data_IF_524118665205
#
_entry.id   IF_524118665205
#
_cell.length_a   1.000
_cell.length_b   1.000
_cell.length_c   1.000
_cell.angle_alpha   90.00
_cell.angle_beta   90.00
_cell.angle_gamma   90.00
#
_symmetry.space_group_name_H-M   'P 1'
#
loop_
_entity.id
_entity.type
_entity.pdbx_description
1 polymer ?
#
# COMPACT_ATOMS: atom_id res chain seq x y z
N UNK A 1 47.07 -8.62 11.79
CA UNK A 1 46.01 -8.33 10.91
C UNK A 1 44.74 -8.76 10.86
N UNK A 2 44.51 -10.05 11.40
CA UNK A 2 43.29 -10.84 11.42
C UNK A 2 42.72 -10.58 12.78
N UNK A 3 42.98 -10.15 13.77
CA UNK A 3 42.43 -10.05 15.22
C UNK A 3 41.14 -9.22 15.07
N UNK A 4 41.45 -7.86 14.25
CA UNK A 4 40.87 -6.93 14.34
C UNK A 4 39.61 -6.97 13.43
N UNK A 5 39.97 -8.09 12.47
CA UNK A 5 38.37 -8.46 11.44
C UNK A 5 37.62 -9.44 12.31
N UNK A 6 37.80 -10.13 13.22
CA UNK A 6 36.92 -11.12 14.07
C UNK A 6 36.60 -10.23 14.98
N UNK A 7 36.94 -8.71 15.65
CA UNK A 7 36.41 -7.95 16.69
C UNK A 7 35.13 -7.54 16.11
N UNK A 8 34.75 -7.08 14.54
CA UNK A 8 34.09 -5.76 13.86
C UNK A 8 32.85 -7.28 13.38
N UNK A 9 33.58 -8.69 13.26
CA UNK A 9 32.39 -9.24 13.19
C UNK A 9 31.22 -9.78 14.30
N UNK A 10 31.95 -10.11 15.38
CA UNK A 10 31.23 -10.45 16.64
C UNK A 10 30.74 -8.83 17.27
N UNK A 11 30.92 -8.14 16.85
CA UNK A 11 29.73 -6.87 17.63
C UNK A 11 28.42 -6.66 16.67
N UNK A 12 28.59 -6.53 15.42
CA UNK A 12 27.67 -6.94 14.97
C UNK A 12 26.67 -8.73 15.21
N UNK A 13 27.04 -9.40 15.24
CA UNK A 13 26.15 -10.57 16.14
C UNK A 13 26.14 -9.95 17.02
N UNK A 14 26.42 -9.35 18.36
CA UNK A 14 25.86 -8.98 19.74
C UNK A 14 25.00 -7.74 19.90
N UNK A 15 24.98 -6.86 18.90
CA UNK A 15 24.17 -5.61 19.12
C UNK A 15 23.07 -6.00 18.16
N UNK A 16 22.64 -7.03 17.08
CA UNK A 16 21.31 -7.32 16.59
C UNK A 16 20.94 -8.22 17.68
N UNK A 17 20.47 -8.69 19.03
CA UNK A 17 19.86 -8.98 19.44
C UNK A 17 18.95 -10.03 18.51
N UNK A 18 18.62 -11.17 18.20
CA UNK A 18 17.68 -11.39 17.20
C UNK A 18 16.51 -11.66 18.04
N UNK A 19 15.40 -10.35 18.01
CA UNK A 19 14.68 -10.15 19.02
C UNK A 19 13.19 -11.21 18.72
N UNK A 20 13.27 -11.62 19.59
CA UNK A 20 12.11 -13.09 19.31
C UNK A 20 10.85 -12.60 18.22
N UNK A 21 11.23 -13.03 17.61
CA UNK A 21 9.62 -13.02 16.24
C UNK A 21 8.64 -13.80 16.65
N UNK A 22 8.79 -14.77 18.07
CA UNK A 22 7.69 -15.43 18.16
C UNK A 22 6.41 -14.36 18.88
N UNK A 23 6.95 -13.21 19.19
CA UNK A 23 5.85 -12.96 20.37
C UNK A 23 4.97 -12.24 19.10
N UNK A 24 5.05 -11.96 17.55
CA UNK A 24 4.13 -11.48 16.88
C UNK A 24 3.43 -12.38 15.79
N UNK A 25 3.89 -13.93 16.39
CA UNK A 25 2.69 -14.73 15.65
C UNK A 25 2.18 -15.15 16.65
N UNK A 26 0.68 -15.67 16.19
CA UNK A 26 -0.32 -16.38 16.62
C UNK A 26 -1.16 -17.44 15.99
N UNK A 27 -0.57 -18.65 16.77
CA UNK A 27 -1.43 -19.91 16.35
C UNK A 27 -3.07 -19.46 16.65
N UNK A 28 -3.38 -19.60 15.29
CA UNK A 28 -5.06 -19.90 15.20
C UNK A 28 -5.71 -21.43 14.81
N UNK A 29 -6.39 -21.50 15.87
CA UNK A 29 -7.25 -22.56 15.48
C UNK A 29 -8.13 -22.37 14.28
N UNK A 30 -8.55 -23.65 13.09
CA UNK A 30 -9.22 -23.06 12.63
C UNK A 30 -10.33 -24.60 12.50
N UNK A 31 -10.12 -25.59 13.14
CA UNK A 31 -11.22 -26.70 13.56
C UNK A 31 -10.27 -27.40 14.81
N UNK A 32 -11.20 -28.87 14.85
CA UNK A 32 -10.23 -29.76 15.37
C UNK A 32 -8.87 -30.02 15.60
N UNK A 33 -8.64 -30.23 13.70
CA UNK A 33 -7.22 -30.76 13.30
C UNK A 33 -6.58 -29.69 12.46
N UNK A 34 -6.73 -28.30 12.12
CA UNK A 34 -6.30 -27.72 11.48
C UNK A 34 -5.86 -25.94 11.92
N UNK A 35 -4.69 -25.71 11.74
CA UNK A 35 -4.31 -24.50 12.11
C UNK A 35 -3.85 -23.41 11.24
N UNK A 36 -3.38 -22.24 11.36
CA UNK A 36 -2.91 -21.14 10.69
C UNK A 36 -2.27 -20.20 11.17
N UNK A 37 -1.14 -20.09 11.07
CA UNK A 37 -0.14 -19.45 11.71
C UNK A 37 -0.73 -17.61 11.20
N UNK A 38 -1.11 -16.70 11.79
CA UNK A 38 -0.57 -14.84 12.00
C UNK A 38 0.06 -14.03 12.23
N UNK A 39 0.63 -13.21 11.60
CA UNK A 39 1.53 -12.25 11.95
C UNK A 39 0.84 -10.61 12.80
N UNK A 40 0.85 -10.62 13.22
CA UNK A 40 0.54 -9.71 13.76
C UNK A 40 1.82 -7.95 13.03
N UNK A 41 0.27 -7.31 12.35
CA UNK A 41 1.10 -6.18 11.85
C UNK A 41 0.83 -4.50 12.28
N UNK A 42 -0.14 -4.54 12.96
CA UNK A 42 -0.54 -3.78 13.97
C UNK A 42 -1.29 -3.77 15.43
N UNK A 43 -2.08 -2.90 15.74
CA UNK A 43 -2.85 -3.48 16.99
C UNK A 43 -4.01 -3.73 16.28
N UNK A 44 -4.24 -3.63 15.08
CA UNK A 44 -5.87 -4.06 14.53
C UNK A 44 -5.73 -4.54 13.09
N UNK A 45 -4.42 -5.16 12.65
CA UNK A 45 -4.45 -6.05 11.45
C UNK A 45 -3.36 -7.18 11.77
N UNK A 46 -4.03 -8.13 11.23
CA UNK A 46 -3.02 -9.79 11.40
C UNK A 46 -3.25 -10.12 9.90
N UNK A 47 -2.07 -10.44 9.75
CA UNK A 47 -1.95 -11.02 7.87
C UNK A 47 -1.24 -12.12 8.35
N UNK A 48 -1.65 -13.46 6.83
CA UNK A 48 -1.05 -15.15 7.44
C UNK A 48 0.22 -14.79 7.48
N UNK A 49 0.94 -15.77 8.47
CA UNK A 49 1.86 -15.90 8.09
C UNK A 49 2.55 -16.93 6.66
N UNK A 50 1.57 -17.83 6.56
CA UNK A 50 1.38 -18.75 5.12
C UNK A 50 0.92 -19.01 4.41
N UNK A 51 0.24 -18.86 3.38
CA UNK A 51 -0.76 -18.84 2.58
C UNK A 51 -1.35 -20.45 2.81
N UNK A 52 -0.84 -20.72 3.44
CA UNK A 52 -1.19 -22.44 3.64
C UNK A 52 -2.16 -22.82 5.20
N UNK A 53 -2.87 -23.76 5.65
CA UNK A 53 -3.29 -24.05 6.62
C UNK A 53 -2.36 -25.41 6.69
N UNK A 54 -2.28 -26.16 8.41
CA UNK A 54 -1.55 -27.19 8.28
C UNK A 54 -2.46 -27.78 9.74
N UNK A 55 -2.75 -29.25 8.73
CA UNK A 55 -3.82 -29.86 9.24
C UNK A 55 -2.94 -31.18 9.96
N UNK A 56 -3.70 -31.77 11.00
CA UNK A 56 -3.16 -33.13 11.52
C UNK A 56 -3.21 -34.32 10.12
N UNK A 57 -2.00 -35.38 9.82
CA UNK A 57 -2.46 -36.35 9.04
C UNK A 57 -3.73 -36.53 8.81
N UNK A 58 -4.22 -36.98 7.80
CA UNK A 58 -5.55 -38.12 7.55
C UNK A 58 -4.85 -39.58 7.37
N UNK A 59 -3.65 -39.95 6.71
CA UNK A 59 -3.49 -41.31 6.72
C UNK A 59 -1.95 -41.02 7.72
N UNK A 60 -1.13 -42.44 7.45
CA UNK A 60 0.02 -42.79 7.75
C UNK A 60 0.85 -42.55 6.66
N UNK A 61 0.53 -42.21 5.75
CA UNK A 61 1.18 -42.35 3.76
C UNK A 61 1.91 -41.25 3.89
N UNK A 62 3.35 -40.77 4.27
CA UNK A 62 4.41 -40.11 4.17
C UNK A 62 4.56 -38.87 2.58
N UNK A 63 3.74 -39.99 1.62
CA UNK A 63 3.76 -38.40 0.48
C UNK A 63 2.35 -37.69 0.64
N UNK A 64 1.23 -37.62 1.80
CA UNK A 64 -0.20 -36.91 1.50
C UNK A 64 0.47 -35.72 2.33
N UNK A 65 -0.34 -34.94 1.51
CA UNK A 65 0.48 -33.37 2.08
C UNK A 65 -0.85 -33.27 3.05
N UNK A 66 -0.23 -32.25 4.00
CA UNK A 66 -0.78 -32.27 5.22
C UNK A 66 -1.45 -30.56 5.70
N UNK A 67 -1.23 -30.08 4.31
CA UNK A 67 -1.33 -28.78 3.94
C UNK A 67 -2.37 -28.36 2.85
N UNK A 68 -3.46 -27.70 3.15
CA UNK A 68 -4.55 -27.23 2.03
C UNK A 68 -4.49 -25.47 2.17
N UNK A 69 -3.91 -25.14 0.69
CA UNK A 69 -3.66 -23.68 0.09
C UNK A 69 -5.07 -22.46 0.46
N UNK A 70 -4.53 -21.46 1.13
CA UNK A 70 -5.13 -20.40 0.59
C UNK A 70 -5.38 -19.95 -1.11
N UNK A 71 -6.66 -19.87 -1.28
CA UNK A 71 -7.20 -19.53 -2.70
C UNK A 71 -7.71 -18.18 -2.55
N UNK A 72 -7.84 -17.58 -1.75
CA UNK A 72 -9.25 -16.27 -1.48
C UNK A 72 -8.55 -15.33 -1.28
N UNK A 73 -7.34 -14.89 -1.46
CA UNK A 73 -6.64 -13.79 -1.70
C UNK A 73 -6.43 -12.77 -0.44
N UNK A 74 -6.42 -13.81 1.17
CA UNK A 74 -6.31 -13.01 2.21
C UNK A 74 -4.94 -12.28 2.12
N UNK A 75 -4.81 -11.51 2.94
CA UNK A 75 -3.48 -10.74 3.22
C UNK A 75 -2.64 -11.60 3.95
N UNK A 76 -1.14 -11.23 3.73
CA UNK A 76 0.12 -12.20 3.65
C UNK A 76 1.26 -11.26 4.34
N UNK A 77 2.23 -11.73 4.85
CA UNK A 77 3.61 -10.74 4.61
C UNK A 77 4.12 -11.17 3.67
N UNK A 78 4.77 -10.14 2.50
CA UNK A 78 5.21 -10.36 1.45
C UNK A 78 6.83 -10.24 1.19
N UNK A 79 7.06 -9.12 2.53
CA UNK A 79 8.18 -8.50 2.66
C UNK A 79 8.94 -8.51 3.96
N UNK A 80 9.01 -9.87 4.51
CA UNK A 80 9.44 -9.49 5.81
C UNK A 80 10.78 -8.60 5.78
N UNK A 81 10.55 -8.03 7.19
CA UNK A 81 11.59 -7.04 7.68
C UNK A 81 12.98 -7.72 8.45
N UNK A 82 13.97 -7.20 8.60
CA UNK A 82 14.94 -7.80 9.85
C UNK A 82 14.44 -6.71 11.08
N UNK A 83 14.46 -7.44 11.82
CA UNK A 83 13.73 -7.18 13.22
C UNK A 83 14.04 -5.54 14.08
N UNK A 84 13.53 -5.00 14.53
CA UNK A 84 12.23 -5.11 15.08
C UNK A 84 10.30 -5.42 14.63
N UNK A 85 10.27 -5.28 13.09
CA UNK A 85 9.40 -4.76 12.25
C UNK A 85 8.69 -6.21 11.97
N UNK A 86 7.84 -6.94 11.89
CA UNK A 86 7.66 -8.12 10.87
C UNK A 86 7.13 -7.76 9.63
N UNK A 87 6.00 -7.17 9.67
CA UNK A 87 5.84 -7.01 7.86
C UNK A 87 5.78 -5.47 7.46
N UNK A 88 6.81 -5.39 6.48
CA UNK A 88 6.97 -4.32 5.32
C UNK A 88 5.70 -3.81 4.57
N UNK A 89 5.33 -5.02 3.76
CA UNK A 89 4.20 -4.35 3.04
C UNK A 89 3.75 -6.10 2.72
N UNK A 90 2.21 -6.03 2.99
CA UNK A 90 1.44 -7.40 2.27
C UNK A 90 1.38 -7.54 1.05
N UNK A 91 1.53 -8.81 0.91
CA UNK A 91 0.71 -9.30 -0.48
C UNK A 91 -0.89 -10.21 -0.67
N UNK A 92 -1.12 -10.98 -1.51
CA UNK A 92 -2.09 -11.71 -0.94
C UNK A 92 -1.83 -13.48 -1.53
N UNK A 93 -2.35 -14.09 -0.55
CA UNK A 93 -2.40 -15.74 -0.87
C UNK A 93 -3.22 -16.02 -2.18
N UNK A 94 -2.17 -16.45 -2.96
CA UNK A 94 -2.46 -17.39 -4.62
C UNK A 94 -2.30 -18.51 -4.29
N UNK A 95 -2.46 -19.77 -4.44
CA UNK A 95 -2.77 -21.27 -4.44
C UNK A 95 -1.51 -21.72 -3.59
N UNK A 96 -1.42 -21.25 -2.26
CA UNK A 96 -0.17 -21.57 -1.25
C UNK A 96 0.64 -20.41 -1.22
N UNK A 97 0.96 -19.48 -1.91
CA UNK A 97 1.73 -18.74 -2.18
C UNK A 97 1.48 -17.30 -1.68
N UNK A 98 2.48 -16.41 -1.32
CA UNK A 98 2.68 -14.65 -0.84
C UNK A 98 2.72 -14.05 -2.18
N UNK A 99 1.74 -13.57 -2.90
CA UNK A 99 2.11 -12.68 -3.91
C UNK A 99 2.11 -11.10 -3.97
N UNK A 100 2.60 -10.27 -4.37
CA UNK A 100 2.65 -8.41 -4.32
C UNK A 100 1.33 -8.59 -4.69
N UNK A 101 0.62 -7.76 -4.17
CA UNK A 101 -0.92 -7.33 -4.57
C UNK A 101 -1.08 -6.91 -6.14
N UNK A 102 -0.48 -5.88 -6.32
CA UNK A 102 -0.57 -5.31 -7.48
C UNK A 102 -0.05 -5.91 -9.15
N UNK A 103 0.80 -7.23 -8.81
CA UNK A 103 0.52 -8.44 -9.75
C UNK A 103 -0.54 -9.20 -9.73
N UNK A 104 -0.99 -9.29 -8.54
CA UNK A 104 -3.05 -10.01 -8.85
C UNK A 104 -3.80 -9.22 -9.41
N UNK A 105 -3.98 -7.60 -8.95
CA UNK A 105 -5.18 -6.59 -9.76
C UNK A 105 -4.72 -6.67 -11.30
N UNK A 106 -3.55 -7.31 -11.66
CA UNK A 106 -3.60 -7.83 -13.39
C UNK A 106 -3.89 -8.72 -13.45
N UNK A 107 -4.59 -9.55 -13.07
CA UNK A 107 -5.36 -10.83 -13.29
C UNK A 107 -6.84 -11.03 -13.45
N UNK A 108 -7.27 -9.58 -13.32
CA UNK A 108 -9.04 -9.60 -13.01
C UNK A 108 -9.44 -8.64 -14.09
N UNK A 109 -8.84 -7.84 -14.71
CA UNK A 109 -8.75 -6.87 -15.96
C UNK A 109 -10.34 -5.92 -15.99
N UNK A 110 -10.36 -5.31 -14.52
CA UNK A 110 -11.61 -4.98 -14.23
C UNK A 110 -10.74 -3.24 -14.17
N UNK A 111 -9.69 -3.00 -13.95
CA UNK A 111 -9.10 -1.93 -13.89
C UNK A 111 -8.01 -2.02 -14.60
N UNK A 112 -7.37 -1.24 -15.87
CA UNK A 112 -6.24 -1.55 -16.27
C UNK A 112 -5.34 -1.18 -15.30
N UNK A 113 -4.43 -2.36 -14.88
CA UNK A 113 -3.34 -3.01 -14.36
C UNK A 113 -2.04 -2.09 -14.68
N UNK A 114 -2.08 -0.57 -13.94
CA UNK A 114 -0.86 0.02 -14.31
C UNK A 114 0.71 -0.28 -13.82
N UNK A 115 1.78 -0.60 -14.98
CA UNK A 115 3.16 -0.76 -13.97
C UNK A 115 3.50 1.56 -13.78
N UNK A 116 4.18 1.00 -12.12
CA UNK A 116 4.61 2.38 -11.86
C UNK A 116 5.47 3.08 -13.18
N UNK A 117 5.44 4.50 -12.83
CA UNK A 117 6.26 4.80 -14.29
C UNK A 117 7.71 5.63 -14.01
N UNK A 118 8.84 5.81 -14.88
CA UNK A 118 9.97 5.85 -13.92
C UNK A 118 10.13 7.39 -13.82
N UNK A 119 10.72 7.62 -12.76
CA UNK A 119 10.57 9.49 -12.15
C UNK A 119 12.14 10.08 -11.74
N UNK A 120 12.48 10.96 -12.14
CA UNK A 120 13.77 11.88 -11.56
C UNK A 120 13.35 12.54 -10.67
N UNK A 121 14.36 13.10 -9.72
CA UNK A 121 14.40 13.99 -9.05
C UNK A 121 14.78 15.44 -9.36
N UNK A 122 14.66 16.33 -9.50
CA UNK A 122 14.93 17.79 -9.60
C UNK A 122 14.22 18.61 -9.07
N UNK A 123 15.09 19.35 -8.56
CA UNK A 123 15.13 20.39 -7.92
C UNK A 123 14.05 20.18 -6.80
N UNK A 124 14.31 18.90 -6.32
CA UNK A 124 13.69 18.32 -4.76
C UNK A 124 12.36 17.43 -5.07
N UNK A 125 11.42 17.72 -6.28
CA UNK A 125 10.44 17.13 -6.63
C UNK A 125 10.72 15.78 -7.42
N UNK A 126 10.27 14.53 -7.78
CA UNK A 126 9.80 13.27 -8.30
C UNK A 126 9.20 14.06 -9.83
N UNK A 127 9.74 14.11 -10.72
CA UNK A 127 9.29 14.30 -12.08
C UNK A 127 9.23 12.58 -12.82
N UNK A 128 8.12 12.87 -13.88
CA UNK A 128 8.20 11.69 -14.69
C UNK A 128 9.26 11.79 -15.96
N UNK A 129 10.12 10.88 -15.96
CA UNK A 129 11.18 10.58 -17.36
C UNK A 129 10.25 10.50 -18.86
N UNK A 130 8.61 10.10 -18.66
CA UNK A 130 8.22 9.87 -19.78
C UNK A 130 6.76 10.46 -19.25
N UNK A 131 6.17 10.61 -20.61
CA UNK A 131 4.15 10.91 -19.94
C UNK A 131 3.40 9.74 -20.77
N UNK A 132 4.00 8.13 -20.35
CA UNK A 132 3.51 7.21 -20.32
C UNK A 132 3.63 6.50 -19.53
N UNK A 133 2.84 5.48 -19.00
CA UNK A 133 2.88 4.35 -17.83
C UNK A 133 1.99 3.38 -18.76
N UNK A 134 3.00 1.73 -19.03
CA UNK A 134 2.31 0.33 -19.46
C UNK A 134 1.69 0.11 -18.76
N UNK A 135 0.39 -0.10 -19.08
CA UNK A 135 -0.81 -0.73 -18.62
C UNK A 135 -1.20 -2.26 -18.90
N UNK A 136 -1.58 -2.93 -18.01
CA UNK A 136 -1.99 -4.27 -18.51
C UNK A 136 -3.92 -4.00 -19.43
N UNK A 137 -4.15 -3.74 -20.20
CA UNK A 137 -5.12 -3.51 -21.16
C UNK A 137 -5.67 -4.95 -21.66
N UNK A 138 -6.72 -5.90 -21.30
CA UNK A 138 -7.26 -6.83 -21.76
C UNK A 138 -6.29 -7.81 -22.07
N UNK A 139 -5.57 -7.61 -21.38
CA UNK A 139 -4.66 -9.06 -21.25
C UNK A 139 -3.31 -8.58 -21.63
N UNK A 140 -3.20 -7.39 -22.54
CA UNK A 140 -1.81 -7.36 -23.48
C UNK A 140 -1.30 -5.87 -22.49
N UNK A 141 -0.06 -5.68 -22.74
CA UNK A 141 0.79 -4.38 -22.57
C UNK A 141 0.41 -2.91 -23.08
N UNK A 142 -0.20 -2.20 -23.07
CA UNK A 142 -0.53 -1.09 -23.58
C UNK A 142 0.31 -0.21 -23.06
N UNK A 143 1.09 1.18 -23.66
CA UNK A 143 1.11 2.42 -22.71
C UNK A 143 -0.17 3.09 -23.44
N UNK A 144 -0.66 3.68 -21.68
CA UNK A 144 -1.60 4.36 -21.40
C UNK A 144 -0.49 6.19 -21.14
N UNK A 145 -1.11 7.09 -21.38
CA UNK A 145 -1.03 8.36 -21.06
C UNK A 145 -0.90 8.85 -19.40
N UNK A 146 -0.26 9.59 -19.12
CA UNK A 146 0.12 9.84 -17.95
C UNK A 146 -0.83 10.96 -17.79
N UNK A 147 -1.60 11.25 -16.86
CA UNK A 147 -2.66 12.80 -16.95
C UNK A 147 -1.97 13.61 -17.69
N UNK A 148 -2.78 14.54 -18.03
CA UNK A 148 -2.50 15.94 -19.06
C UNK A 148 -2.02 16.84 -17.38
N UNK A 149 -0.98 17.33 -18.00
CA UNK A 149 -0.16 18.50 -16.71
C UNK A 149 0.65 17.66 -15.66
N UNK A 150 1.00 16.81 -15.50
CA UNK A 150 2.01 16.16 -14.97
C UNK A 150 3.42 16.17 -15.53
N UNK A 151 4.23 16.99 -14.70
CA UNK A 151 6.13 17.18 -14.39
C UNK A 151 5.96 16.36 -15.52
N UNK A 152 6.92 16.50 -16.59
CA UNK A 152 7.91 15.46 -17.07
C UNK A 152 9.89 16.20 -17.52
N UNK A 153 10.44 15.00 -17.50
CA UNK A 153 11.54 15.41 -18.58
C UNK A 153 11.89 15.68 -19.69
N UNK A 154 11.84 17.25 -20.22
CA UNK A 154 11.92 17.58 -21.58
C UNK A 154 13.30 17.39 -22.14
N UNK A 155 13.92 17.80 -21.08
CA UNK A 155 15.57 17.78 -21.94
C UNK A 155 16.65 17.38 -20.75
N UNK A 156 17.56 16.47 -20.96
CA UNK A 156 18.56 16.10 -20.44
C UNK A 156 19.64 16.25 -20.57
N UNK A 157 20.93 17.09 -19.88
CA UNK A 157 22.48 16.82 -20.57
C UNK A 157 23.45 16.20 -19.65
N UNK A 158 24.30 15.63 -20.55
CA UNK A 158 24.99 14.48 -20.41
C UNK A 158 26.04 15.18 -19.35
N UNK A 159 26.86 15.35 -18.45
CA UNK A 159 27.86 15.49 -18.05
C UNK A 159 29.24 14.80 -18.49
N UNK A 160 30.27 15.89 -18.69
CA UNK A 160 31.81 15.73 -19.06
C UNK A 160 31.94 14.15 -18.23
N UNK A 161 32.19 12.97 -19.30
CA UNK A 161 32.85 11.33 -19.01
C UNK A 161 31.08 10.55 -19.08
N UNK A 162 30.13 11.47 -19.45
CA UNK A 162 29.17 10.38 -19.72
C UNK A 162 28.57 10.02 -18.08
N UNK A 163 29.11 10.04 -17.29
CA UNK A 163 28.51 9.07 -15.87
C UNK A 163 27.52 9.33 -15.47
N UNK A 164 26.86 10.87 -15.25
CA UNK A 164 25.77 11.17 -15.30
C UNK A 164 24.68 12.13 -16.04
N UNK A 165 23.21 11.92 -16.22
CA UNK A 165 22.30 12.87 -16.70
C UNK A 165 21.88 13.86 -16.19
N UNK A 166 21.75 15.13 -16.60
CA UNK A 166 21.00 15.85 -15.32
C UNK A 166 20.26 16.32 -16.18
N UNK A 167 18.49 16.29 -15.59
CA UNK A 167 17.41 17.43 -16.50
C UNK A 167 17.68 18.39 -16.07
N UNK A 168 17.83 19.24 -17.30
CA UNK A 168 18.14 20.70 -17.82
C UNK A 168 16.86 21.47 -17.74
N UNK A 169 15.62 20.55 -18.62
CA UNK A 169 14.22 21.42 -18.65
C UNK A 169 13.08 20.24 -18.38
N UNK A 170 12.66 20.95 -17.50
CA UNK A 170 11.34 20.40 -17.40
C UNK A 170 9.85 20.74 -18.04
N UNK A 171 9.22 19.41 -18.68
CA UNK A 171 8.14 19.99 -19.51
C UNK A 171 6.80 19.27 -19.06
N UNK A 172 5.74 19.21 -19.76
CA UNK A 172 3.94 18.66 -18.81
C UNK A 172 3.65 18.33 -20.03
N UNK A 173 3.12 16.82 -19.39
CA UNK A 173 2.59 16.04 -20.39
C UNK A 173 0.96 16.38 -20.86
N UNK A 174 0.99 15.63 -22.20
CA UNK A 174 0.05 16.91 -23.15
C UNK A 174 -0.30 15.51 -23.99
N UNK A 175 -1.52 14.64 -24.06
CA UNK A 175 -2.09 13.42 -24.52
C UNK A 175 -0.95 12.53 -24.79
N UNK A 176 0.52 12.58 -23.71
CA UNK A 176 1.02 11.34 -23.86
C UNK A 176 2.66 11.69 -24.38
N UNK A 177 2.83 13.11 -24.34
CA UNK A 177 4.13 14.04 -24.81
C UNK A 177 4.31 14.63 -23.98
N UNK A 178 6.00 14.54 -23.80
CA UNK A 178 6.11 15.70 -22.60
C UNK A 178 6.38 17.03 -23.71
N UNK A 179 5.26 17.98 -23.85
CA UNK A 179 5.81 19.34 -24.33
C UNK A 179 6.47 20.47 -23.34
N UNK A 180 7.59 21.27 -23.89
CA UNK A 180 7.97 22.08 -23.43
C UNK A 180 6.95 23.12 -23.06
N UNK A 181 6.03 23.63 -23.40
CA UNK A 181 5.24 24.37 -22.64
C UNK A 181 4.69 24.27 -21.40
N UNK A 182 5.02 24.78 -20.25
CA UNK A 182 4.62 24.83 -18.72
C UNK A 182 3.08 25.27 -18.42
N UNK A 183 2.13 24.93 -19.69
CA UNK A 183 1.10 25.93 -19.38
C UNK A 183 0.10 25.27 -18.25
N UNK A 184 0.14 24.47 -17.53
CA UNK A 184 -0.39 23.64 -16.93
C UNK A 184 0.12 22.65 -15.96
N UNK A 185 0.82 23.04 -14.96
CA UNK A 185 1.60 22.49 -14.06
C UNK A 185 0.71 22.18 -12.60
N UNK A 186 0.81 20.56 -12.49
CA UNK A 186 0.73 20.16 -11.52
C UNK A 186 2.01 20.22 -10.56
N UNK A 187 1.39 20.35 -9.21
CA UNK A 187 2.23 20.26 -7.97
C UNK A 187 2.31 18.69 -6.75
N UNK A 188 3.05 17.64 -7.61
CA UNK A 188 2.90 16.60 -7.05
C UNK A 188 3.95 17.12 -4.83
N UNK A 189 3.21 16.19 -4.14
CA UNK A 189 3.66 15.75 -2.81
C UNK A 189 3.95 14.16 -2.75
N UNK A 190 5.47 13.81 -2.72
CA UNK A 190 5.77 12.71 -2.70
C UNK A 190 5.19 12.11 -1.39
N UNK A 191 5.18 10.93 -0.95
CA UNK A 191 4.98 10.38 0.23
C UNK A 191 5.74 9.18 0.86
N UNK A 192 5.94 8.15 -0.47
CA UNK A 192 7.20 7.38 -0.38
C UNK A 192 7.62 7.72 -2.13
N UNK A 193 9.04 6.93 -2.12
CA UNK A 193 9.40 7.30 -3.33
C UNK A 193 8.72 6.10 -4.72
N UNK A 194 7.78 6.36 -5.49
CA UNK A 194 7.04 5.72 -6.15
C UNK A 194 5.73 6.32 -6.26
N UNK A 195 5.38 7.09 -5.10
CA UNK A 195 4.21 7.64 -4.58
C UNK A 195 3.87 8.58 -4.07
N UNK A 196 2.94 9.72 -4.93
CA UNK A 196 2.80 10.87 -5.02
C UNK A 196 1.28 11.47 -5.20
N UNK A 197 1.04 12.06 -4.38
CA UNK A 197 -0.28 12.71 -4.14
C UNK A 197 -0.13 14.32 -4.91
N UNK A 198 -1.42 15.04 -5.74
CA UNK A 198 -1.89 16.03 -6.05
C UNK A 198 -1.46 17.17 -4.62
N UNK A 199 -1.07 18.35 -4.72
CA UNK A 199 -0.90 19.44 -3.64
C UNK A 199 -2.11 20.26 -3.41
N UNK A 200 -2.95 20.31 -5.10
CA UNK A 200 -3.82 21.05 -4.85
C UNK A 200 -5.01 20.27 -5.68
N UNK A 201 -6.25 20.30 -5.83
CA UNK A 201 -7.28 19.89 -6.75
C UNK A 201 -7.69 20.90 -7.48
N UNK A 202 -6.82 22.35 -8.10
CA UNK A 202 -7.00 23.00 -9.19
C UNK A 202 -5.72 23.09 -9.47
N UNK A 203 -5.68 23.40 -10.81
CA UNK A 203 -4.23 24.02 -11.57
C UNK A 203 -4.66 25.46 -12.08
N UNK A 204 -3.76 26.04 -12.41
CA UNK A 204 -3.85 27.32 -13.36
C UNK A 204 -2.86 26.90 -15.00
N UNK A 205 -3.98 27.45 -15.63
CA UNK A 205 -3.56 26.82 -16.86
C UNK A 205 -3.60 27.85 -17.63
N UNK A 206 -2.73 28.46 -18.50
CA UNK A 206 -2.75 29.85 -19.19
C UNK A 206 -3.89 30.75 -19.03
N UNK A 207 -3.82 31.14 -17.72
CA UNK A 207 -4.63 32.56 -16.74
C UNK A 207 -5.62 32.06 -16.84
N UNK A 208 -6.42 30.87 -16.74
CA UNK A 208 -7.77 30.63 -16.13
C UNK A 208 -7.37 29.01 -15.14
N UNK A 209 -8.04 29.39 -14.34
CA UNK A 209 -8.27 27.91 -13.13
C UNK A 209 -8.99 26.67 -13.91
N UNK A 210 -8.53 25.78 -13.97
CA UNK A 210 -9.17 24.30 -14.17
C UNK A 210 -9.48 23.47 -12.73
N UNK A 211 -10.21 23.05 -12.88
CA UNK A 211 -10.51 21.70 -11.52
C UNK A 211 -10.04 20.33 -11.98
N UNK A 212 -9.52 19.48 -11.53
CA UNK A 212 -8.57 18.63 -11.37
C UNK A 212 -10.23 17.15 -11.36
N UNK A 213 -9.99 16.02 -12.44
CA UNK A 213 -10.95 15.06 -11.89
C UNK A 213 -11.28 15.13 -10.66
N UNK A 214 -12.74 14.54 -10.54
CA UNK A 214 -13.28 14.64 -8.99
C UNK A 214 -12.74 13.00 -8.65
N UNK A 215 -12.21 12.40 -7.82
CA UNK A 215 -11.87 11.33 -7.35
C UNK A 215 -9.90 11.34 -7.69
N UNK A 216 -9.22 12.65 -7.92
CA UNK A 216 -7.78 12.64 -7.87
C UNK A 216 -7.58 12.81 -6.59
N UNK A 217 -6.42 11.80 -6.04
CA UNK A 217 -5.88 12.08 -4.77
C UNK A 217 -5.03 13.12 -4.37
N UNK A 218 -5.12 13.75 -3.28
CA UNK A 218 -4.43 15.58 -2.69
C UNK A 218 -4.15 15.44 -1.53
N UNK A 219 -3.20 16.02 -1.20
CA UNK A 219 -2.83 16.44 0.31
C UNK A 219 -3.45 17.47 0.70
N UNK A 220 -4.26 16.56 1.70
CA UNK A 220 -5.68 17.41 2.28
C UNK A 220 -4.80 18.56 3.73
N UNK A 221 -3.68 17.52 4.37
CA UNK A 221 -2.91 17.90 4.97
C UNK A 221 -1.48 18.06 4.91
N UNK A 222 -0.60 18.67 5.32
CA UNK A 222 0.75 18.55 5.29
C UNK A 222 1.35 19.25 6.51
N UNK A 223 2.28 18.39 6.43
CA UNK A 223 3.12 19.28 7.86
C UNK A 223 4.65 19.95 7.04
N UNK A 224 5.68 20.57 7.81
CA UNK A 224 6.88 20.55 6.98
C UNK A 224 7.63 19.77 7.93
N UNK A 225 8.63 18.97 7.89
CA UNK A 225 9.57 18.58 8.36
C UNK A 225 10.78 19.50 8.75
N UNK A 226 11.13 20.05 9.94
CA UNK A 226 12.73 20.35 9.85
C UNK A 226 13.91 19.74 10.00
N UNK A 227 14.78 19.72 8.92
CA UNK A 227 15.72 18.97 8.79
C UNK A 227 15.74 17.42 8.52
N UNK A 228 16.18 17.20 7.49
CA UNK A 228 17.00 16.25 7.10
C UNK A 228 18.19 16.27 7.01
N UNK A 229 19.59 15.51 8.10
CA UNK A 229 20.94 15.76 7.80
C UNK A 229 21.42 15.05 7.21
N UNK A 230 21.25 15.30 5.75
CA UNK A 230 21.65 14.73 4.43
C UNK A 230 22.78 15.20 3.65
N UNK A 231 23.39 16.41 4.26
CA UNK A 231 24.28 17.45 3.40
C UNK A 231 24.88 18.34 4.17
N UNK A 232 26.51 18.57 4.39
CA UNK A 232 26.94 19.54 5.47
C UNK A 232 26.35 21.01 4.65
N UNK A 233 25.79 20.83 3.49
CA UNK A 233 25.57 22.37 2.79
C UNK A 233 23.78 22.35 2.35
N UNK A 234 23.27 23.15 2.85
CA UNK A 234 21.73 23.81 2.48
C UNK A 234 20.58 22.64 3.24
N UNK A 235 19.99 22.83 4.29
CA UNK A 235 19.25 22.36 4.96
C UNK A 235 17.73 22.67 4.30
N UNK A 236 17.24 21.77 3.35
CA UNK A 236 15.97 21.69 2.56
C UNK A 236 14.69 21.43 3.80
N UNK A 237 13.82 22.06 3.53
CA UNK A 237 13.00 21.63 4.57
C UNK A 237 11.85 20.80 3.59
N UNK A 238 11.19 19.08 4.16
CA UNK A 238 10.63 18.69 3.12
C UNK A 238 9.31 18.81 3.68
N UNK A 239 8.27 18.99 2.95
CA UNK A 239 6.68 18.54 2.72
C UNK A 239 6.35 17.57 2.94
N UNK A 240 5.86 16.97 4.07
CA UNK A 240 5.24 16.07 4.18
C UNK A 240 3.77 15.68 4.67
N UNK A 241 3.24 14.49 4.09
CA UNK A 241 1.74 14.79 3.84
C UNK A 241 1.20 13.36 5.19
N UNK A 242 0.41 14.12 5.85
CA UNK A 242 0.39 13.91 6.77
C UNK A 242 -1.52 13.44 6.64
N UNK A 243 -1.97 13.76 5.77
CA UNK A 243 -3.17 13.11 5.34
C UNK A 243 -3.85 13.15 3.91
N UNK A 244 -4.56 12.51 3.04
CA UNK A 244 -4.58 12.20 1.86
C UNK A 244 -6.58 12.70 1.98
N UNK A 245 -6.52 13.29 0.84
CA UNK A 245 -8.25 13.68 0.27
C UNK A 245 -8.46 13.03 -0.93
N UNK A 246 -9.70 13.33 -1.80
CA UNK A 246 -10.12 13.61 -2.49
C UNK A 246 -10.54 15.12 -3.03
N UNK A 247 -10.15 15.09 -4.70
CA UNK A 247 -10.78 15.96 -5.51
C UNK A 247 -12.25 16.16 -5.31
N UNK A 248 -12.46 17.11 -4.73
CA UNK A 248 -14.45 17.19 -5.37
C UNK A 248 -14.76 18.68 -5.54
N UNK A 249 -15.37 18.79 -6.74
CA UNK A 249 -15.30 20.33 -7.49
C UNK A 249 -14.29 21.38 -7.11
N UNK A 250 -13.01 20.99 -7.49
CA UNK A 250 -11.79 21.60 -6.94
C UNK A 250 -11.22 21.88 -5.80
N UNK A 251 -12.09 21.03 -4.82
CA UNK A 251 -11.59 20.89 -3.19
C UNK A 251 -11.07 19.92 -3.07
N UNK A 252 -9.84 19.96 -2.23
CA UNK A 252 -9.08 18.72 -1.41
C UNK A 252 -10.52 18.78 -0.15
N UNK A 253 -10.94 17.34 -0.36
CA UNK A 253 -11.82 17.17 0.75
C UNK A 253 -11.61 15.23 1.74
N UNK A 254 -11.70 15.69 2.63
CA UNK A 254 -11.31 14.27 3.38
C UNK A 254 -12.70 13.63 2.82
N UNK A 255 -12.29 11.93 2.38
CA UNK A 255 -13.55 10.67 1.74
C UNK A 255 -14.39 10.74 2.89
N UNK A 256 -14.98 10.38 2.55
CA UNK A 256 -16.47 10.12 4.03
C UNK A 256 -15.62 8.53 4.10
N UNK A 257 -16.13 8.66 5.69
CA UNK A 257 -15.60 7.31 6.28
C UNK A 257 -16.88 6.29 6.22
N UNK A 258 -16.19 5.29 6.25
CA UNK A 258 -16.79 3.68 6.15
C UNK A 258 -16.60 3.11 6.93
N UNK A 259 -17.87 2.35 7.23
CA UNK A 259 -17.63 1.57 8.54
C UNK A 259 -18.43 -0.10 7.76
N UNK A 260 -17.74 -0.98 8.05
CA UNK A 260 -18.31 -2.57 7.18
C UNK A 260 -19.14 -2.76 7.48
N UNK A 261 -20.59 -3.01 7.25
CA UNK A 261 -21.32 -3.22 7.36
C UNK A 261 -21.52 -4.87 7.98
N UNK A 262 -22.50 -5.11 9.32
CA UNK A 262 -22.44 -6.61 9.78
C UNK A 262 -22.59 -7.25 8.62
N UNK A 263 -21.52 -8.67 8.73
CA UNK A 263 -21.92 -9.51 7.11
C UNK A 263 -23.38 -10.37 8.18
N UNK A 264 -23.99 -10.33 6.94
CA UNK A 264 -25.58 -10.75 7.43
C UNK A 264 -25.31 -12.51 6.71
N UNK A 265 -24.76 -13.22 8.38
CA UNK A 265 -24.39 -14.80 8.06
C UNK A 265 -25.67 -15.64 7.98
N UNK A 266 -25.36 -16.53 6.62
CA UNK A 266 -26.37 -17.74 6.90
C UNK A 266 -25.79 -18.87 7.34
N UNK A 267 -24.66 -19.11 8.34
CA UNK A 267 -24.17 -20.11 8.70
C UNK A 267 -23.10 -19.69 9.93
N UNK A 268 -23.53 -18.57 10.29
CA UNK A 268 -22.54 -18.26 11.58
C UNK A 268 -20.75 -17.94 10.60
N UNK A 269 -20.53 -17.72 9.99
CA UNK A 269 -19.32 -17.34 9.09
C UNK A 269 -19.34 -15.62 9.88
N UNK A 270 -18.17 -15.47 10.25
CA UNK A 270 -17.66 -14.11 10.70
C UNK A 270 -16.52 -13.66 9.75
N UNK A 271 -17.17 -12.34 9.89
CA UNK A 271 -15.77 -11.12 8.67
C UNK A 271 -15.13 -10.60 9.95
N UNK A 272 -13.66 -10.88 9.30
CA UNK A 272 -12.63 -10.23 9.87
C UNK A 272 -12.28 -8.97 9.56
N UNK A 273 -12.58 -7.50 10.00
CA UNK A 273 -12.41 -6.43 9.71
C UNK A 273 -11.13 -5.73 10.36
N UNK A 274 -10.24 -4.95 9.65
CA UNK A 274 -9.11 -3.91 10.30
C UNK A 274 -10.03 -2.43 10.37
N UNK A 275 -9.77 -1.95 11.88
CA UNK A 275 -9.91 -1.01 12.38
C UNK A 275 -8.73 -0.06 11.62
N UNK A 276 -8.88 0.99 10.57
CA UNK A 276 -7.79 2.28 10.31
C UNK A 276 -8.13 3.19 11.47
N UNK A 277 -9.43 3.96 10.74
CA UNK A 277 -9.53 5.02 12.13
C UNK A 277 -10.84 5.22 12.49
N UNK A 278 -11.24 6.02 13.60
CA UNK A 278 -12.87 6.19 14.22
C UNK A 278 -13.82 5.77 13.18
N UNK A 279 -13.94 6.75 12.00
CA UNK A 279 -14.45 6.64 10.91
C UNK A 279 -14.17 5.63 9.63
N UNK A 280 -13.57 5.00 9.51
CA UNK A 280 -13.09 3.98 8.43
C UNK A 280 -12.33 2.37 9.21
N UNK A 281 -13.27 1.33 8.87
CA UNK A 281 -12.95 0.19 9.14
C UNK A 281 -13.71 -0.58 8.16
N UNK A 282 -12.87 -1.41 7.11
CA UNK A 282 -12.74 -2.38 6.14
C UNK A 282 -12.19 -3.55 6.11
N UNK A 283 -12.93 -4.11 5.40
CA UNK A 283 -12.89 -6.04 5.71
C UNK A 283 -11.49 -6.10 5.68
N UNK A 284 -10.99 -7.29 6.12
CA UNK A 284 -9.24 -8.04 5.93
C UNK A 284 -9.29 -8.10 4.61
N UNK A 285 -10.54 -9.38 4.40
CA UNK A 285 -10.47 -9.45 2.93
C UNK A 285 -11.90 -9.99 2.88
N UNK A 286 -12.45 -10.14 1.58
CA UNK A 286 -14.15 -10.42 0.98
C UNK A 286 -14.76 -11.91 0.93
N UNK A 287 -13.83 -12.82 1.81
CA UNK A 287 -14.87 -13.83 2.48
C UNK A 287 -15.11 -13.34 4.03
N UNK A 288 -15.74 -14.18 4.48
CA UNK A 288 -16.10 -14.56 5.60
C UNK A 288 -15.80 -15.69 6.04
N UNK A 289 -14.74 -16.27 7.21
CA UNK A 289 -14.43 -17.55 7.77
C UNK A 289 -15.79 -18.64 8.55
N UNK A 290 -15.90 -19.33 8.12
CA UNK A 290 -17.47 -20.17 8.81
C UNK A 290 -16.36 -21.34 10.06
N UNK A 291 -16.93 -21.49 11.09
CA UNK A 291 -16.60 -22.15 11.85
C UNK A 291 -16.67 -23.98 12.03
N UNK A 292 -16.56 -24.60 10.98
CA UNK A 292 -16.79 -25.53 9.60
C UNK A 292 -15.25 -25.72 9.01
N UNK A 293 -14.70 -24.70 8.53
CA UNK A 293 -13.56 -24.21 7.71
C UNK A 293 -14.16 -23.77 6.19
N UNK A 294 -15.05 -23.97 6.22
CA UNK A 294 -15.93 -22.83 5.27
C UNK A 294 -15.74 -21.53 4.75
N UNK A 295 -16.13 -21.21 3.65
CA UNK A 295 -16.20 -19.57 3.64
C UNK A 295 -17.44 -19.44 2.84
N UNK A 296 -17.73 -17.70 3.17
CA UNK A 296 -19.17 -17.29 2.56
C UNK A 296 -18.44 -15.92 2.10
N UNK A 297 -19.20 -15.61 1.01
CA UNK A 297 -18.68 -14.51 -0.15
C UNK A 297 -19.50 -12.94 0.85
N UNK A 298 -18.46 -12.02 0.93
CA UNK A 298 -18.97 -10.82 1.36
C UNK A 298 -19.74 -10.29 0.35
N UNK A 299 -20.67 -9.02 0.51
CA UNK A 299 -21.27 -8.51 -0.38
C UNK A 299 -20.53 -7.54 -1.40
N UNK A 300 -20.72 -7.47 -2.32
CA UNK A 300 -20.25 -6.79 -3.93
C UNK A 300 -20.43 -5.29 -3.27
N UNK A 301 -18.85 -4.91 -3.45
CA UNK A 301 -18.87 -3.35 -3.00
C UNK A 301 -18.35 -2.96 -1.34
N UNK A 302 -17.94 -4.43 -0.39
CA UNK A 302 -18.11 -3.71 0.79
C UNK A 302 -16.26 -3.10 0.15
N UNK A 303 -15.75 -2.43 1.02
CA UNK A 303 -14.16 -1.63 1.27
C UNK A 303 -13.73 -2.87 2.01
N UNK A 304 -12.54 -3.11 1.62
CA UNK A 304 -11.76 -3.94 2.23
C UNK A 304 -9.77 -3.55 1.86
N UNK A 305 -9.20 -4.45 2.63
CA UNK A 305 -8.00 -3.90 2.90
C UNK A 305 -7.38 -4.27 1.51
N UNK A 306 -6.79 -3.46 0.01
CA UNK A 306 -6.29 -4.15 -0.70
C UNK A 306 -4.78 -4.41 -0.31
N UNK A 307 -4.27 -3.64 0.04
CA UNK A 307 -2.66 -3.58 0.48
C UNK A 307 -2.03 -2.73 1.62
N UNK A 308 -1.37 -3.52 2.66
CA UNK A 308 -0.75 -2.46 3.81
C UNK A 308 1.20 -1.83 3.44
N UNK A 309 1.21 -1.39 3.41
CA UNK A 309 2.73 -0.72 3.65
C UNK A 309 2.99 0.01 4.88
N UNK A 310 4.13 -0.32 4.84
CA UNK A 310 4.98 0.59 6.39
C UNK A 310 6.33 1.62 5.85
N UNK A 311 5.87 2.50 5.91
CA UNK A 311 7.25 3.78 5.60
C UNK A 311 7.39 4.68 6.47
N UNK A 312 8.72 4.61 6.95
CA UNK A 312 9.11 5.75 8.10
C UNK A 312 8.08 5.87 9.25
N UNK A 313 7.33 6.50 9.48
CA UNK A 313 6.81 6.65 10.43
C UNK A 313 5.59 6.82 10.49
N UNK A 314 4.98 6.25 9.14
CA UNK A 314 3.44 6.20 8.67
C UNK A 314 3.61 4.65 8.01
N UNK A 315 2.42 4.12 8.90
CA UNK A 315 1.35 2.70 8.04
C UNK A 315 0.52 3.20 6.89
N UNK A 316 0.36 3.05 5.44
CA UNK A 316 -0.19 3.33 4.61
C UNK A 316 -1.29 1.78 4.67
N UNK A 317 -2.71 2.25 4.14
CA UNK A 317 -3.42 1.57 4.32
C UNK A 317 -4.13 1.88 2.53
N UNK A 318 -3.93 0.69 1.72
CA UNK A 318 -4.46 0.76 0.22
C UNK A 318 -5.88 0.28 0.52
N UNK A 319 -6.90 0.94 0.27
CA UNK A 319 -8.53 0.25 0.19
C UNK A 319 -8.69 -0.26 -1.18
N UNK A 320 -9.71 -1.16 -1.05
CA UNK A 320 -9.78 -2.01 -1.85
C UNK A 320 -11.91 -2.12 -2.27
N UNK A 321 -11.72 -2.69 -3.20
CA UNK A 321 -14.09 -2.91 -2.67
C UNK A 321 -14.11 -4.57 -3.28
N UNK A 322 -14.89 -5.66 -2.79
CA UNK A 322 -14.99 -6.22 -2.99
C UNK A 322 -16.20 -6.89 -3.93
N UNK A 323 -15.22 -7.75 -4.84
CA UNK A 323 -16.04 -8.28 -6.51
C UNK A 323 -15.71 -9.61 -6.12
N UNK A 324 -16.99 -10.42 -6.50
CA UNK A 324 -16.85 -11.75 -6.33
C UNK A 324 -16.74 -12.83 -5.39
N UNK A 325 -16.17 -12.15 -4.12
CA UNK A 325 -15.01 -12.44 -3.31
C UNK A 325 -14.03 -12.35 -3.08
N UNK A 326 -13.42 -11.75 -4.36
CA UNK A 326 -11.91 -10.98 -4.13
C UNK A 326 -12.23 -9.58 -3.75
N UNK A 327 -11.07 -9.15 -3.18
CA UNK A 327 -10.76 -7.72 -2.88
C UNK A 327 -9.99 -7.00 -3.79
N UNK A 328 -10.72 -5.96 -5.04
CA UNK A 328 -9.81 -5.31 -5.95
C UNK A 328 -9.53 -4.28 -5.33
N UNK A 329 -8.52 -3.63 -6.30
CA UNK A 329 -7.63 -2.04 -5.25
C UNK A 329 -8.84 -1.14 -6.07
N UNK A 330 -8.58 -0.45 -5.17
CA UNK A 330 -9.73 1.01 -5.92
C UNK A 330 -8.06 2.20 -5.62
N UNK A 331 -8.21 2.22 -6.86
CA UNK A 331 -6.80 3.60 -6.97
C UNK A 331 -6.46 4.60 -6.59
N UNK A 332 -7.63 5.04 -6.34
CA UNK A 332 -7.79 6.72 -4.98
C UNK A 332 -8.38 6.76 -3.91
N UNK A 333 -8.05 5.31 -3.30
CA UNK A 333 -8.20 5.29 -1.77
C UNK A 333 -7.59 4.74 -1.47
N UNK A 334 -6.31 5.78 -0.70
CA UNK A 334 -5.20 5.72 0.22
C UNK A 334 -5.58 6.18 1.39
N UNK A 335 -4.87 5.66 2.73
CA UNK A 335 -5.34 5.96 4.12
C UNK A 335 -4.17 6.38 4.77
N UNK A 336 -3.14 7.33 5.24
CA UNK A 336 -2.33 7.35 5.82
C UNK A 336 -2.88 7.49 7.46
N UNK A 337 -1.69 6.56 8.06
CA UNK A 337 -1.88 6.87 9.90
C UNK A 337 -0.82 6.89 10.53
N UNK A 338 -0.15 8.15 11.16
CA UNK A 338 0.48 8.06 11.81
C UNK A 338 1.13 6.97 12.78
N UNK A 339 1.65 6.14 13.26
CA UNK A 339 2.33 5.70 13.74
C UNK A 339 2.67 5.83 15.56
N UNK A 340 3.02 7.26 15.37
CA UNK A 340 3.75 8.00 16.63
C UNK A 340 2.08 8.65 17.37
N UNK A 341 1.02 8.81 16.72
CA UNK A 341 -0.30 9.27 17.21
C UNK A 341 -1.31 8.22 16.32
N UNK A 342 -1.53 7.16 16.71
CA UNK A 342 -1.88 5.95 16.40
C UNK A 342 -3.34 6.48 17.02
N UNK A 343 -4.54 6.40 15.73
CA UNK A 343 -6.10 6.72 15.94
C UNK A 343 -6.68 5.74 17.50
N UNK A 344 -7.36 5.72 18.06
CA UNK A 344 -7.73 5.18 18.99
C UNK A 344 -9.16 4.52 18.72
N UNK A 345 -9.82 3.50 18.94
CA UNK A 345 -10.60 2.74 19.13
C UNK A 345 -11.07 3.00 20.30
N UNK A 346 -11.94 3.84 19.88
CA UNK A 346 -13.16 3.81 21.25
C UNK A 346 -13.46 2.47 21.71
N UNK A 347 -13.47 2.00 22.56
CA UNK A 347 -13.88 0.40 22.76
C UNK A 347 -15.60 0.97 23.21
N UNK A 348 -16.45 0.96 22.25
CA UNK A 348 -17.65 1.09 22.70
C UNK A 348 -17.87 0.39 23.87
N UNK A 349 -18.16 0.86 25.41
CA UNK A 349 -18.70 0.53 26.35
C UNK A 349 -19.48 -0.73 26.06
N UNK A 350 -18.89 -2.08 26.31
CA UNK A 350 -19.93 -3.39 26.51
C UNK A 350 -20.52 -2.93 27.66
N UNK A 351 -22.08 -2.04 27.39
CA UNK A 351 -22.90 -2.26 28.13
C UNK A 351 -23.19 -3.73 28.40
N UNK A 352 -22.54 -4.25 29.29
CA UNK A 352 -22.89 -4.93 30.36
C UNK A 352 -24.37 -4.67 30.85
N UNK A 353 -25.48 -5.18 29.93
CA UNK A 353 -26.78 -4.90 30.06
C UNK A 353 -27.23 -6.30 30.40
N UNK A 354 -27.46 -6.69 31.92
CA UNK A 354 -27.96 -7.70 32.10
C UNK A 354 -27.64 -9.43 32.42
#
# INVERSE_FOLDING_TARGET
>A
MILKLVLIVQIWSAVHGATDVSKYIREVKINATCRADKIKVTKHLEVERYCFIICAKKTKNWTERNTEDFTDERLCNFDPFDPPIPVQITGKCVNGSCRNADSIAKRTNQVPACFDYDRVTHEGEEIAEGCKKSCYVNGYIQDVNLPNGEKCVYEKTSSFFGLSEKVTKVGTCKDGRCDKTVECQRTKVPIYSGFSVDKNCTIYCNGTEKQLDDGTMCALKTSTSGFTLGSLFWATSTTLVDEIGNCISGKCVKRAGYIVPPHNSTKGCNGTDVFIHPNLKVATHCQADCGNGTTERREMNTLCLWMYRRHDHLDIFMIGYCYCGICEPYDNYTVLVDRENPPVQNEDHLLESC
#
